data_IF_874682211572
#
_entry.id   IF_874682211572
#
_cell.length_a   1.000
_cell.length_b   1.000
_cell.length_c   1.000
_cell.angle_alpha   90.00
_cell.angle_beta   90.00
_cell.angle_gamma   90.00
#
_symmetry.space_group_name_H-M   'P 1'
#
loop_
_entity.id
_entity.type
_entity.pdbx_description
1 polymer ?
#
# COMPACT_ATOMS: atom_id res chain seq x y z
N UNK A 1 42.69 39.02 -57.77
CA UNK A 1 41.42 38.95 -58.92
C UNK A 1 41.58 37.48 -59.02
N UNK A 2 40.49 36.53 -58.88
CA UNK A 2 39.35 35.98 -59.97
C UNK A 2 40.03 35.39 -60.74
N UNK A 3 39.65 33.69 -61.24
CA UNK A 3 38.08 33.12 -60.72
C UNK A 3 38.95 31.66 -61.11
N UNK A 4 38.21 30.43 -60.49
CA UNK A 4 37.24 29.43 -61.40
C UNK A 4 37.01 28.47 -60.17
N UNK A 5 36.28 27.88 -59.22
CA UNK A 5 34.97 27.30 -60.01
C UNK A 5 34.89 25.90 -60.53
N UNK A 6 34.08 24.84 -59.89
CA UNK A 6 33.33 24.03 -60.13
C UNK A 6 33.95 22.72 -60.10
N UNK A 7 33.49 22.00 -58.89
CA UNK A 7 32.06 21.05 -58.59
C UNK A 7 32.30 19.64 -59.76
N UNK A 8 32.05 18.49 -59.16
CA UNK A 8 31.64 17.19 -59.68
C UNK A 8 32.19 16.49 -60.36
N UNK A 9 32.33 15.29 -60.50
CA UNK A 9 31.33 13.96 -59.95
C UNK A 9 32.77 12.47 -59.55
N UNK A 10 32.37 12.26 -58.70
CA UNK A 10 31.73 10.86 -58.48
C UNK A 10 32.59 9.78 -59.00
N UNK A 11 32.05 8.28 -57.82
CA UNK A 11 32.32 7.00 -57.57
C UNK A 11 33.19 6.29 -56.99
N UNK A 12 32.71 5.54 -56.59
CA UNK A 12 32.72 4.01 -56.00
C UNK A 12 33.58 3.85 -54.14
N UNK A 13 32.87 3.76 -53.58
CA UNK A 13 32.35 1.86 -52.87
C UNK A 13 33.55 1.64 -52.48
N UNK A 14 32.85 1.27 -51.06
CA UNK A 14 33.91 0.33 -50.16
C UNK A 14 33.16 0.58 -48.78
N UNK A 15 31.94 0.39 -48.12
CA UNK A 15 31.70 -1.06 -47.50
C UNK A 15 32.58 -1.01 -46.05
N UNK A 16 32.16 0.14 -45.27
CA UNK A 16 32.98 -0.81 -43.99
C UNK A 16 31.49 -0.08 -42.87
N UNK A 17 29.77 -0.43 -42.98
CA UNK A 17 29.02 -0.45 -41.90
C UNK A 17 30.04 -1.73 -41.07
N UNK A 18 30.37 -1.73 -40.45
CA UNK A 18 30.27 -2.95 -39.44
C UNK A 18 30.67 -2.17 -37.91
N UNK A 19 29.62 -2.66 -36.90
CA UNK A 19 30.28 -2.93 -35.28
C UNK A 19 30.23 -1.91 -34.52
N UNK A 20 29.23 -0.81 -34.26
CA UNK A 20 28.48 -0.47 -32.87
C UNK A 20 28.54 -1.32 -32.11
N UNK A 21 29.16 -2.12 -32.21
CA UNK A 21 28.91 -2.97 -30.68
C UNK A 21 28.95 -2.09 -29.50
N UNK A 22 28.24 -1.17 -29.11
CA UNK A 22 27.91 -0.92 -27.76
C UNK A 22 27.35 -2.02 -26.99
N UNK A 23 28.35 -3.08 -26.34
CA UNK A 23 27.67 -3.70 -25.39
C UNK A 23 26.53 -3.35 -24.43
N UNK A 24 25.58 -2.82 -24.57
CA UNK A 24 24.54 -2.85 -23.41
C UNK A 24 24.87 -3.93 -22.54
N UNK A 25 25.52 -3.44 -21.41
CA UNK A 25 25.76 -4.16 -20.29
C UNK A 25 23.81 -3.94 -19.66
N UNK A 26 23.36 -5.31 -20.12
CA UNK A 26 22.53 -5.60 -18.92
C UNK A 26 22.94 -6.23 -17.81
N UNK A 27 23.14 -5.17 -16.93
CA UNK A 27 23.71 -5.34 -15.49
C UNK A 27 21.74 -5.82 -15.24
N UNK A 28 21.57 -6.76 -15.21
CA UNK A 28 20.98 -7.84 -14.10
C UNK A 28 21.34 -7.85 -12.60
N UNK A 29 21.17 -6.69 -12.87
CA UNK A 29 21.55 -5.96 -10.85
C UNK A 29 19.58 -6.31 -10.61
N UNK A 30 19.58 -7.97 -9.81
CA UNK A 30 18.67 -8.62 -9.25
C UNK A 30 17.89 -7.48 -8.50
N UNK A 31 17.16 -7.86 -9.01
CA UNK A 31 16.22 -6.29 -8.41
C UNK A 31 15.86 -6.89 -7.18
N UNK A 32 15.98 -6.06 -5.88
CA UNK A 32 16.07 -6.51 -4.88
C UNK A 32 14.22 -6.20 -4.62
N UNK A 33 13.46 -7.46 -4.57
CA UNK A 33 12.13 -7.53 -4.48
C UNK A 33 11.37 -8.05 -3.76
N UNK A 34 11.72 -7.66 -1.99
CA UNK A 34 10.20 -6.61 -1.82
C UNK A 34 10.38 -5.36 -1.49
N UNK A 35 9.54 -4.89 -1.35
CA UNK A 35 8.95 -3.14 -1.60
C UNK A 35 7.76 -3.01 -0.83
N UNK A 36 7.89 -2.04 0.43
CA UNK A 36 6.66 -1.52 0.96
C UNK A 36 6.00 -0.41 0.55
N UNK A 37 4.75 -0.54 0.23
CA UNK A 37 3.98 0.43 0.17
C UNK A 37 3.13 1.02 1.62
N UNK A 38 2.85 2.25 2.11
CA UNK A 38 3.08 2.90 3.43
C UNK A 38 1.00 3.47 2.48
N UNK A 39 0.62 3.36 3.26
CA UNK A 39 -1.00 4.26 3.11
C UNK A 39 -1.05 4.74 4.15
N UNK A 40 -1.82 5.94 4.17
CA UNK A 40 -2.77 6.60 5.19
C UNK A 40 -4.17 7.27 4.67
N UNK A 41 -5.08 6.90 5.84
CA UNK A 41 -6.33 6.91 5.46
C UNK A 41 -7.45 7.86 6.39
N UNK A 42 -7.51 8.85 6.12
CA UNK A 42 -8.21 9.38 7.47
C UNK A 42 -9.59 8.94 6.90
N UNK A 43 -9.61 8.37 8.51
CA UNK A 43 -11.55 8.65 8.76
C UNK A 43 -12.05 8.72 10.24
N UNK A 44 -13.39 9.26 9.64
CA UNK A 44 -14.02 10.14 10.96
C UNK A 44 -14.89 8.61 11.45
N UNK A 45 -14.70 8.60 12.58
CA UNK A 45 -15.77 6.57 13.47
C UNK A 45 -16.51 7.40 14.38
N UNK A 46 -17.83 7.10 14.62
CA UNK A 46 -18.49 7.33 15.37
C UNK A 46 -18.59 6.25 16.51
N UNK A 47 -18.00 6.73 17.63
CA UNK A 47 -17.80 6.15 19.17
C UNK A 47 -18.66 6.30 19.54
N UNK A 48 -19.60 4.96 20.21
CA UNK A 48 -20.36 4.80 21.06
C UNK A 48 -20.19 3.28 21.53
N UNK A 49 -18.87 3.40 22.77
CA UNK A 49 -18.77 2.26 23.62
C UNK A 49 -19.50 1.93 24.62
N UNK A 50 -20.25 0.93 25.33
CA UNK A 50 -20.39 0.71 26.11
C UNK A 50 -19.31 -0.28 26.97
N UNK A 51 -18.95 0.05 27.80
CA UNK A 51 -18.20 -1.02 28.73
C UNK A 51 -18.64 -2.50 28.75
N UNK A 52 -17.99 -3.05 27.49
CA UNK A 52 -18.34 -4.48 27.09
C UNK A 52 -17.30 -5.53 26.96
N UNK A 53 -17.40 -6.71 27.14
CA UNK A 53 -16.50 -7.67 26.19
C UNK A 53 -16.67 -7.96 25.04
N UNK A 54 -17.74 -7.52 24.17
CA UNK A 54 -18.00 -7.80 23.02
C UNK A 54 -17.45 -6.57 21.68
N UNK A 55 -16.89 -7.08 20.42
CA UNK A 55 -17.05 -6.10 19.15
C UNK A 55 -17.58 -5.26 18.85
N UNK A 56 -17.89 -4.02 18.32
CA UNK A 56 -18.89 -3.43 17.62
C UNK A 56 -18.44 -3.26 16.28
N UNK A 57 -18.52 -3.82 15.09
CA UNK A 57 -18.33 -3.66 13.74
C UNK A 57 -18.98 -2.10 13.19
N UNK A 58 -17.81 -1.41 12.66
CA UNK A 58 -18.55 -0.18 11.95
C UNK A 58 -18.16 -0.85 10.37
N UNK A 59 -18.56 0.12 9.41
CA UNK A 59 -19.12 0.23 7.81
C UNK A 59 -17.50 0.14 6.94
N UNK A 60 -17.49 -0.49 6.32
CA UNK A 60 -16.74 -0.35 5.29
C UNK A 60 -15.97 1.00 5.12
N UNK A 61 -14.60 0.65 5.06
CA UNK A 61 -13.57 2.03 4.45
C UNK A 61 -12.73 1.63 3.65
N UNK A 62 -13.22 2.11 2.64
CA UNK A 62 -12.62 2.11 1.33
C UNK A 62 -11.17 2.43 1.17
N UNK A 63 -9.75 1.72 1.04
CA UNK A 63 -8.47 2.25 1.25
C UNK A 63 -8.02 2.55 -0.45
N UNK A 64 -8.99 2.62 -1.82
CA UNK A 64 -8.44 2.99 -2.81
C UNK A 64 -7.23 2.65 -3.53
N UNK A 65 -6.45 1.34 -2.74
CA UNK A 65 -5.49 1.02 -3.13
C UNK A 65 -4.86 0.43 -4.49
N UNK A 66 -4.21 1.10 -5.27
CA UNK A 66 -4.09 0.77 -6.68
C UNK A 66 -2.25 0.30 -6.67
N UNK A 67 -2.28 -1.44 -6.47
CA UNK A 67 -1.13 -1.58 -6.30
C UNK A 67 -0.66 -2.00 -7.37
N UNK A 68 -0.81 -2.21 -8.57
CA UNK A 68 -0.64 -2.13 -10.16
C UNK A 68 -0.03 -1.00 -10.36
N UNK A 69 -0.51 0.08 -10.34
CA UNK A 69 -0.20 2.03 -10.10
C UNK A 69 1.64 1.91 -9.56
N UNK A 70 1.04 1.64 -8.18
CA UNK A 70 2.69 1.65 -7.10
C UNK A 70 3.59 0.86 -7.29
N UNK A 71 2.97 -0.48 -8.08
CA UNK A 71 4.14 -1.08 -8.98
C UNK A 71 5.18 -0.67 -10.08
N UNK A 72 4.57 -0.10 -10.85
CA UNK A 72 4.75 -0.10 -11.88
C UNK A 72 5.67 1.39 -11.55
N UNK A 73 5.09 2.21 -10.85
CA UNK A 73 5.80 3.41 -10.09
C UNK A 73 7.37 3.23 -9.89
N UNK A 74 7.39 1.98 -9.89
CA UNK A 74 8.71 1.37 -8.69
C UNK A 74 9.77 1.04 -10.12
N UNK A 75 9.09 -0.25 -10.65
CA UNK A 75 9.19 -0.90 -11.49
C UNK A 75 8.31 -0.78 -13.12
N UNK A 76 8.56 -0.11 -14.08
CA UNK A 76 7.50 -0.17 -15.08
C UNK A 76 7.42 -1.48 -15.80
N UNK A 77 8.39 -2.57 -15.96
CA UNK A 77 8.44 -3.61 -17.02
C UNK A 77 7.63 -4.60 -15.81
N UNK A 78 6.76 -4.12 -14.50
CA UNK A 78 6.45 -5.24 -13.50
C UNK A 78 4.40 -4.42 -13.52
N UNK A 79 4.20 -5.82 -12.60
CA UNK A 79 2.35 -5.47 -12.80
C UNK A 79 2.25 -5.69 -11.69
N UNK A 80 0.84 -6.05 -11.36
CA UNK A 80 0.25 -7.02 -9.90
C UNK A 80 0.15 -7.96 -10.70
N UNK A 81 0.29 -8.42 -11.74
CA UNK A 81 0.13 -10.16 -12.22
C UNK A 81 1.58 -10.59 -12.11
N UNK A 82 2.67 -9.95 -11.84
CA UNK A 82 4.05 -10.04 -11.12
C UNK A 82 4.35 -10.39 -9.44
N UNK A 83 3.48 -10.36 -9.10
CA UNK A 83 2.75 -10.79 -7.40
C UNK A 83 3.52 -11.77 -7.50
N UNK A 84 4.32 -12.28 -6.31
CA UNK A 84 4.53 -13.43 -5.16
C UNK A 84 4.14 -13.35 -3.70
N UNK A 85 3.92 -12.30 -3.43
CA UNK A 85 3.55 -12.36 -1.99
C UNK A 85 3.28 -10.96 -2.10
N UNK A 86 2.24 -10.85 -0.65
CA UNK A 86 1.53 -9.35 -0.15
C UNK A 86 1.02 -9.52 1.17
N UNK A 87 1.77 -8.71 2.24
CA UNK A 87 1.70 -9.03 3.93
C UNK A 87 1.29 -7.94 4.69
N UNK A 88 0.35 -7.70 5.02
CA UNK A 88 0.75 -6.54 5.99
C UNK A 88 1.83 -6.40 6.96
N UNK A 89 2.47 -5.78 7.04
CA UNK A 89 3.84 -5.78 8.23
C UNK A 89 3.66 -4.63 9.17
N UNK A 90 2.69 -3.58 8.73
CA UNK A 90 2.59 -2.74 9.73
C UNK A 90 0.62 -2.15 9.98
N UNK A 91 0.18 -1.68 11.00
CA UNK A 91 -0.74 -1.18 11.13
C UNK A 91 -0.76 -0.11 12.31
N UNK A 92 -0.88 1.22 12.23
CA UNK A 92 -1.60 1.94 13.75
C UNK A 92 -2.65 2.61 13.11
N UNK A 93 -3.53 3.06 14.24
CA UNK A 93 -4.23 3.94 14.38
C UNK A 93 -3.95 5.25 14.97
N UNK A 94 -3.91 6.25 14.56
CA UNK A 94 -3.28 7.57 15.29
C UNK A 94 -4.38 8.74 15.10
N UNK A 95 -4.68 8.97 16.36
CA UNK A 95 -5.78 9.90 16.90
C UNK A 95 -5.40 11.39 16.34
N UNK A 96 -6.28 12.42 15.77
CA UNK A 96 -6.36 12.96 14.94
C UNK A 96 -7.28 14.08 16.51
N UNK A 97 -8.63 13.96 16.61
CA UNK A 97 -9.02 14.99 17.27
C UNK A 97 -10.48 14.31 17.62
N UNK A 98 -11.45 15.03 18.53
CA UNK A 98 -12.37 14.38 18.83
C UNK A 98 -13.49 15.44 19.61
N UNK A 99 -14.79 14.92 19.29
CA UNK A 99 -15.71 15.72 19.51
C UNK A 99 -16.13 16.28 21.15
N UNK A 100 -15.84 15.47 22.31
CA UNK A 100 -16.05 15.64 23.21
C UNK A 100 -14.93 15.21 24.57
N UNK A 101 -13.39 15.33 23.60
CA UNK A 101 -12.17 15.49 23.92
C UNK A 101 -11.90 14.12 24.47
N UNK A 102 -12.50 12.91 24.32
CA UNK A 102 -11.73 11.15 24.63
C UNK A 102 -10.80 11.04 23.40
N UNK A 103 -10.10 10.56 23.61
CA UNK A 103 -8.80 9.25 23.18
C UNK A 103 -8.79 8.22 22.94
N UNK A 104 -7.88 7.50 22.11
CA UNK A 104 -7.94 6.27 22.17
C UNK A 104 -7.75 4.70 22.94
N UNK A 105 -7.67 5.98 24.39
CA UNK A 105 -7.41 4.76 25.51
C UNK A 105 -9.05 3.75 25.77
N UNK A 106 -10.07 5.00 25.37
CA UNK A 106 -10.96 4.33 25.41
C UNK A 106 -11.62 3.13 24.64
N UNK A 107 -10.52 2.52 23.55
CA UNK A 107 -10.85 1.04 22.84
C UNK A 107 -9.73 0.50 23.67
N UNK A 108 -10.03 -0.39 24.44
CA UNK A 108 -9.24 -1.67 24.32
C UNK A 108 -9.00 -2.92 23.65
N UNK A 109 -9.84 -3.33 22.75
CA UNK A 109 -9.27 -3.76 21.96
C UNK A 109 -9.50 -3.62 20.28
N UNK A 110 -8.65 -3.80 18.87
CA UNK A 110 -9.96 -3.59 17.29
C UNK A 110 -9.42 -4.76 17.26
N UNK A 111 -9.98 -5.42 16.30
CA UNK A 111 -9.69 -6.20 15.35
C UNK A 111 -9.78 -5.61 13.58
N UNK A 112 -9.31 -5.53 12.55
CA UNK A 112 -9.21 -5.48 10.97
C UNK A 112 -9.11 -6.62 10.19
N UNK A 113 -10.01 -6.59 9.55
CA UNK A 113 -10.10 -6.65 8.33
C UNK A 113 -9.82 -6.41 7.14
N UNK A 114 -9.50 -7.55 5.60
CA UNK A 114 -9.51 -6.59 4.95
C UNK A 114 -10.66 -7.51 3.89
N UNK A 115 -11.04 -6.96 2.93
CA UNK A 115 -12.29 -7.17 2.07
C UNK A 115 -12.50 -6.61 0.52
N UNK A 116 -12.32 -7.43 -0.20
CA UNK A 116 -12.33 -7.52 -1.95
C UNK A 116 -13.25 -8.02 -2.30
N UNK A 117 -13.84 -8.07 -3.70
CA UNK A 117 -15.03 -8.30 -4.32
C UNK A 117 -15.12 -10.01 -4.51
N UNK A 118 -16.08 -10.69 -4.20
CA UNK A 118 -15.74 -12.23 -4.36
C UNK A 118 -14.68 -12.94 -3.44
N UNK A 119 -13.98 -12.20 -2.76
CA UNK A 119 -13.30 -12.97 -1.57
C UNK A 119 -13.96 -13.27 -0.20
N UNK A 120 -13.67 -14.34 0.28
CA UNK A 120 -14.31 -13.70 2.03
C UNK A 120 -13.40 -12.86 2.47
N UNK A 121 -13.54 -12.00 4.26
CA UNK A 121 -12.72 -11.47 5.11
C UNK A 121 -11.70 -11.79 5.36
N UNK A 122 -10.63 -11.30 5.50
CA UNK A 122 -9.36 -12.23 6.09
C UNK A 122 -8.79 -11.00 7.12
N UNK A 123 -8.75 -11.46 8.15
CA UNK A 123 -8.53 -10.57 9.34
C UNK A 123 -6.77 -10.60 9.47
N UNK A 124 -6.50 -9.44 8.90
CA UNK A 124 -5.06 -8.57 8.77
C UNK A 124 -4.24 -8.18 10.12
N UNK A 125 -5.04 -8.06 11.30
CA UNK A 125 -4.41 -7.31 12.47
C UNK A 125 -5.51 -7.15 13.80
N UNK A 126 -4.75 -7.69 14.87
CA UNK A 126 -5.39 -7.36 16.54
C UNK A 126 -4.97 -6.59 17.67
N UNK A 127 -5.34 -6.50 18.24
CA UNK A 127 -4.81 -5.49 19.40
C UNK A 127 -5.45 -5.72 20.45
N UNK A 128 -5.02 -6.33 21.99
CA UNK A 128 -5.84 -6.22 23.42
C UNK A 128 -5.70 -5.78 23.62
N UNK A 129 -6.14 -5.07 25.11
CA UNK A 129 -5.51 -4.86 26.04
C UNK A 129 -5.24 -2.97 26.27
N UNK A 130 -5.63 -2.57 24.50
CA UNK A 130 -5.02 -0.74 24.56
C UNK A 130 -5.31 -0.37 25.98
N UNK A 131 -4.28 1.16 26.12
CA UNK A 131 -4.17 1.72 27.00
C UNK A 131 -3.68 3.44 26.50
N UNK A 132 -2.80 2.98 24.91
CA UNK A 132 -2.52 3.90 24.42
C UNK A 132 -3.60 5.20 24.05
N UNK A 133 -3.42 6.59 24.57
CA UNK A 133 -4.43 7.15 23.96
C UNK A 133 -4.09 8.10 22.65
N UNK A 134 -3.26 7.73 22.26
CA UNK A 134 -2.69 8.70 20.86
C UNK A 134 -2.20 7.50 19.80
N UNK A 135 -1.78 6.21 20.30
CA UNK A 135 -1.62 5.96 18.76
C UNK A 135 -1.92 4.19 19.26
N UNK A 136 -2.91 3.88 18.53
CA UNK A 136 -3.38 1.95 18.97
C UNK A 136 -2.28 1.18 17.79
N UNK A 137 -0.77 0.49 17.62
CA UNK A 137 -0.16 -0.13 16.58
C UNK A 137 -0.67 -1.81 16.91
N UNK A 138 -1.50 -2.35 15.89
CA UNK A 138 -2.05 -3.36 15.88
C UNK A 138 -0.53 -4.62 15.35
N UNK A 139 -0.64 -5.87 16.16
CA UNK A 139 -0.47 -7.19 15.82
C UNK A 139 -0.81 -7.56 14.12
N UNK A 140 -0.09 -7.42 13.44
CA UNK A 140 -0.43 -7.81 11.94
C UNK A 140 -0.46 -9.21 11.94
N UNK A 141 -1.61 -9.68 11.32
CA UNK A 141 -1.86 -11.32 11.06
C UNK A 141 -0.67 -11.32 10.31
N UNK A 142 -0.24 -13.00 9.88
CA UNK A 142 0.44 -13.77 8.65
C UNK A 142 -0.37 -14.33 7.92
N UNK A 143 -1.39 -13.21 7.21
CA UNK A 143 -2.22 -13.42 6.13
C UNK A 143 -1.15 -13.12 5.00
N UNK A 144 -1.61 -13.84 3.70
CA UNK A 144 -0.96 -13.85 2.21
C UNK A 144 -2.36 -12.88 1.87
N UNK A 145 -2.22 -11.49 0.94
CA UNK A 145 -3.24 -10.28 0.88
C UNK A 145 -3.28 -10.19 -0.68
N UNK A 146 -2.55 -10.70 -1.55
CA UNK A 146 -2.12 -11.09 -2.99
C UNK A 146 -3.33 -10.73 -3.62
N UNK A 147 -4.47 -11.43 -3.68
CA UNK A 147 -5.48 -11.70 -4.09
C UNK A 147 -6.24 -10.38 -3.98
N UNK A 148 -6.26 -9.88 -2.76
CA UNK A 148 -7.20 -8.70 -1.87
C UNK A 148 -6.66 -7.37 -2.95
N UNK A 149 -5.38 -7.14 -3.06
CA UNK A 149 -4.73 -6.22 -3.89
C UNK A 149 -4.51 -6.04 -5.16
N UNK A 150 -5.03 -7.24 -6.16
CA UNK A 150 -5.10 -7.47 -7.45
C UNK A 150 -6.80 -6.28 -8.09
N UNK A 151 -7.60 -6.20 -6.76
CA UNK A 151 -8.91 -5.67 -6.80
C UNK A 151 -8.21 -4.18 -6.57
N UNK A 152 -8.81 -3.41 -7.11
CA UNK A 152 -9.14 -1.52 -7.05
C UNK A 152 -10.06 -1.27 -5.95
N UNK A 153 -10.85 -2.51 -5.68
CA UNK A 153 -11.77 -2.00 -5.02
C UNK A 153 -11.72 -2.71 -3.20
N UNK A 154 -11.05 -2.93 -2.62
CA UNK A 154 -10.50 -3.19 -1.48
C UNK A 154 -11.10 -2.26 -0.33
N UNK A 155 -11.61 -3.13 0.69
CA UNK A 155 -12.04 -2.11 2.05
C UNK A 155 -11.40 -2.71 3.34
N UNK A 156 -11.02 -1.74 4.22
CA UNK A 156 -11.10 -1.95 5.83
C UNK A 156 -12.28 -2.74 6.58
N UNK A 157 -12.24 -3.23 7.09
CA UNK A 157 -13.56 -3.59 8.58
C UNK A 157 -12.97 -3.67 9.86
N UNK A 158 -13.20 -2.66 10.59
CA UNK A 158 -12.60 -2.46 11.89
C UNK A 158 -13.73 -2.96 12.98
N UNK A 159 -13.80 -3.67 13.74
CA UNK A 159 -14.37 -3.79 14.40
C UNK A 159 -13.75 -3.53 16.22
N UNK A 160 -14.33 -3.13 17.14
CA UNK A 160 -13.67 -2.29 18.08
C UNK A 160 -14.41 -2.90 19.69
N UNK A 161 -13.71 -3.39 20.51
CA UNK A 161 -13.91 -3.29 21.98
C UNK A 161 -13.33 -1.87 22.57
N UNK A 162 -14.84 -1.30 23.56
CA UNK A 162 -14.44 -0.63 24.12
C UNK A 162 -13.64 -1.38 25.77
N UNK A 163 -13.01 0.02 26.31
CA UNK A 163 -12.24 -0.28 27.41
C UNK A 163 -13.35 0.19 28.72
N UNK A 164 -14.21 1.28 28.12
CA UNK A 164 -15.09 2.18 29.36
C UNK A 164 -16.44 2.20 28.71
N UNK A 165 -17.33 2.94 28.92
CA UNK A 165 -18.72 3.71 28.88
C UNK A 165 -18.36 4.74 28.32
N UNK A 166 -18.20 5.46 27.23
CA UNK A 166 -18.34 6.48 26.51
C UNK A 166 -18.74 6.54 25.08
N UNK A 167 -19.49 7.86 24.83
CA UNK A 167 -19.75 8.26 23.30
C UNK A 167 -19.03 9.65 23.14
N UNK A 168 -18.50 9.83 21.87
CA UNK A 168 -17.65 10.13 21.42
C UNK A 168 -17.48 10.02 19.63
N UNK A 169 -17.16 11.07 19.25
CA UNK A 169 -16.96 11.29 17.37
C UNK A 169 -15.42 11.35 17.58
N UNK A 170 -14.49 10.17 17.06
CA UNK A 170 -13.61 10.07 16.94
C UNK A 170 -12.80 10.20 15.40
N UNK A 171 -11.77 11.31 15.42
CA UNK A 171 -11.06 11.41 13.95
C UNK A 171 -9.45 10.64 13.77
N UNK A 172 -9.58 9.83 13.22
CA UNK A 172 -8.23 9.03 12.76
C UNK A 172 -7.86 8.68 11.89
N UNK A 173 -6.39 8.49 12.00
CA UNK A 173 -5.83 8.17 10.94
C UNK A 173 -5.34 6.75 11.11
N UNK A 174 -5.98 6.28 9.92
CA UNK A 174 -5.57 4.50 9.58
C UNK A 174 -4.26 4.62 8.69
N UNK A 175 -3.24 3.78 9.12
CA UNK A 175 -1.72 3.77 8.28
C UNK A 175 -1.73 2.18 8.30
N UNK A 176 -2.04 1.54 7.08
CA UNK A 176 -1.70 0.35 6.85
C UNK A 176 -0.04 0.01 6.34
N UNK A 177 0.65 -0.46 6.59
CA UNK A 177 1.41 -0.96 5.81
C UNK A 177 1.78 -2.28 5.09
N UNK A 178 2.04 -2.28 3.56
CA UNK A 178 2.17 -3.14 2.93
C UNK A 178 3.57 -3.70 2.64
N UNK A 179 3.78 -4.98 2.61
CA UNK A 179 5.15 -5.62 1.76
C UNK A 179 4.94 -6.47 0.96
N UNK A 180 4.77 -5.92 -0.43
CA UNK A 180 5.05 -6.43 -1.35
C UNK A 180 6.19 -7.35 -2.30
N UNK A 181 6.16 -8.47 -2.40
CA UNK A 181 6.95 -8.80 -3.28
C UNK A 181 6.49 -9.25 -4.49
N UNK A 182 7.63 -8.47 -5.69
CA UNK A 182 6.50 -9.08 -7.29
C UNK A 182 8.50 -9.74 -7.53
N UNK A 183 8.13 -10.56 -8.38
CA UNK A 183 9.35 -12.00 -9.42
C UNK A 183 8.62 -11.66 -10.34
N UNK A 184 10.01 -12.23 -11.71
CA UNK A 184 9.92 -11.95 -12.82
C UNK A 184 8.97 -13.94 -12.89
#
# INVERSE_FOLDING_TARGET
MKKLVFRSLLFFSALAILLTSLTSCDSDEGIPVPFDIPMTVEQTLPFATVNTSSYLRYPDITLNLDADAAIREKYSKLSVNNLKSAKLTGFSIDYLSSKLGKKLDIISGAKVYLKAPNLPEVLIGTVENNTNPTTITLNTADAELIDYLKSKQNSLILEIKGAQTSLDELTVNLKPVFKISVGL
#
